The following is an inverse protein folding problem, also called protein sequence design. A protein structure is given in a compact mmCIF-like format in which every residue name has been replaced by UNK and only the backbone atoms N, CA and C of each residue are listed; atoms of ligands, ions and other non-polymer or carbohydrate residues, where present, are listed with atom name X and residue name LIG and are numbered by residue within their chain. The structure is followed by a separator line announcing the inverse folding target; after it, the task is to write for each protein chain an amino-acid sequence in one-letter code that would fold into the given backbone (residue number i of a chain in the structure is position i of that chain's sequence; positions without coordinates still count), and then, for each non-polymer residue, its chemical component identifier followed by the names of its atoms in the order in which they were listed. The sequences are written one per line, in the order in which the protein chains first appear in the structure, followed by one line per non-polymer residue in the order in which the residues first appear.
data_IF_496829260903
#
_entry.id   IF_496829260903
#
_cell.length_a   1.000
_cell.length_b   1.000
_cell.length_c   1.000
_cell.angle_alpha   90.00
_cell.angle_beta   90.00
_cell.angle_gamma   90.00
#
_symmetry.space_group_name_H-M   'P 1'
#
loop_
_entity.id
_entity.type
_entity.pdbx_description
1 polymer ?
#
# COMPACT_ATOMS: atom_id res chain seq x y z
N UNK A 1 -2.27 11.34 -5.30
CA UNK A 1 -1.99 11.99 -6.31
C UNK A 1 -2.20 12.85 -5.82
N UNK A 2 -1.31 14.40 -5.78
CA UNK A 2 -1.60 15.62 -5.19
C UNK A 2 -0.70 16.95 -6.25
N UNK A 3 -0.20 16.03 -7.28
CA UNK A 3 0.29 17.26 -8.24
C UNK A 3 -0.65 16.97 -9.32
N UNK A 4 -0.66 17.74 -10.43
CA UNK A 4 -1.37 18.05 -11.88
C UNK A 4 -0.59 17.75 -12.89
N UNK A 5 -1.10 16.91 -13.60
CA UNK A 5 -0.94 15.92 -14.97
C UNK A 5 -1.67 16.12 -16.12
N UNK A 6 -1.55 16.82 -17.06
CA UNK A 6 -2.20 17.34 -18.12
C UNK A 6 -3.03 15.95 -18.72
N UNK A 7 -2.65 14.38 -19.01
CA UNK A 7 -2.87 13.51 -19.08
C UNK A 7 -2.96 12.73 -18.12
N UNK A 8 -4.11 11.83 -17.69
CA UNK A 8 -3.98 10.55 -17.00
C UNK A 8 -3.47 9.31 -17.84
N UNK A 9 -3.55 9.05 -19.29
CA UNK A 9 -3.58 8.40 -20.09
C UNK A 9 -4.11 6.75 -19.49
N UNK A 10 -5.39 6.90 -18.90
CA UNK A 10 -6.26 5.53 -18.62
C UNK A 10 -6.16 5.17 -16.76
N UNK A 11 -5.16 5.71 -16.18
CA UNK A 11 -4.97 5.69 -15.29
C UNK A 11 -5.76 6.21 -13.65
N UNK A 12 -5.82 5.27 -13.05
CA UNK A 12 -7.21 5.33 -12.05
C UNK A 12 -6.30 5.89 -10.85
N UNK A 13 -6.66 7.35 -10.31
CA UNK A 13 -5.85 8.26 -9.72
C UNK A 13 -7.19 8.21 -8.23
N UNK A 14 -6.55 8.21 -7.22
CA UNK A 14 -7.21 8.61 -6.34
C UNK A 14 -6.38 10.21 -5.66
N UNK A 15 -6.69 11.02 -5.77
CA UNK A 15 -5.92 12.27 -5.38
C UNK A 15 -6.39 12.52 -3.70
N UNK A 16 -5.08 13.33 -3.27
CA UNK A 16 -5.03 13.20 -1.82
C UNK A 16 -5.90 14.16 -1.24
N UNK A 17 -6.72 14.98 -1.71
CA UNK A 17 -8.01 15.25 -0.98
C UNK A 17 -8.92 14.39 -0.54
N UNK A 18 -8.97 13.50 -1.77
CA UNK A 18 -10.15 12.48 -1.73
C UNK A 18 -9.57 11.41 -1.13
N UNK A 19 -8.84 11.34 -0.66
CA UNK A 19 -8.54 10.00 -0.13
C UNK A 19 -7.95 10.31 1.41
N UNK A 20 -8.27 11.90 1.64
CA UNK A 20 -8.26 12.05 3.16
C UNK A 20 -9.57 11.87 3.42
N UNK A 21 -10.79 12.28 2.99
CA UNK A 21 -12.04 11.75 3.62
C UNK A 21 -12.25 10.42 3.07
N UNK A 22 -12.07 9.79 2.25
CA UNK A 22 -11.63 7.59 2.36
C UNK A 22 -11.42 7.67 3.76
N UNK A 23 -11.75 6.27 4.26
CA UNK A 23 -11.22 5.18 4.90
C UNK A 23 -10.40 4.58 4.29
N UNK A 24 -9.56 3.61 5.25
CA UNK A 24 -8.29 3.09 4.60
C UNK A 24 -8.95 1.73 4.16
N UNK A 25 -10.28 1.47 3.87
CA UNK A 25 -10.95 0.22 3.86
C UNK A 25 -11.09 0.33 2.28
N UNK A 26 -11.93 1.76 2.09
CA UNK A 26 -12.14 2.17 0.37
C UNK A 26 -10.75 2.41 -0.18
N UNK A 27 -9.90 2.76 -0.10
CA UNK A 27 -8.76 2.99 -0.31
C UNK A 27 -8.64 0.96 -1.01
N UNK A 28 -8.36 0.39 0.17
CA UNK A 28 -7.77 -0.76 -0.35
C UNK A 28 -8.61 -1.43 -1.16
N UNK A 29 -10.01 -1.40 -1.45
CA UNK A 29 -11.31 -1.64 -2.14
C UNK A 29 -10.72 -1.30 -3.62
N UNK A 30 -10.63 -0.02 -3.72
CA UNK A 30 -10.43 0.97 -5.28
C UNK A 30 -9.08 0.22 -5.59
N UNK A 31 -8.15 -0.25 -4.50
CA UNK A 31 -7.07 -0.93 -5.20
C UNK A 31 -7.27 -2.14 -6.06
N UNK A 32 -7.71 -3.33 -5.09
CA UNK A 32 -8.32 -4.58 -5.11
C UNK A 32 -9.36 -4.49 -6.53
N UNK A 33 -9.95 -3.54 -6.71
CA UNK A 33 -10.74 -3.20 -7.84
C UNK A 33 -10.30 -2.93 -8.97
N UNK A 34 -9.48 -2.39 -9.01
CA UNK A 34 -8.91 -1.94 -9.87
C UNK A 34 -7.37 -2.94 -10.45
N UNK A 35 -6.82 -3.45 -9.84
CA UNK A 35 -6.08 -4.66 -10.47
C UNK A 35 -6.63 -6.16 -10.66
N UNK A 36 -7.96 -6.63 -9.68
CA UNK A 36 -8.91 -7.63 -10.65
C UNK A 36 -8.19 -8.67 -10.93
N UNK A 37 -7.49 -9.24 -9.55
CA UNK A 37 -6.58 -10.41 -9.64
C UNK A 37 -5.57 -10.59 -10.50
N UNK A 38 -5.18 -9.81 -11.03
CA UNK A 38 -3.92 -9.24 -12.23
C UNK A 38 -2.91 -9.49 -11.19
N UNK A 39 -1.52 -9.93 -11.91
CA UNK A 39 -0.62 -9.49 -11.35
C UNK A 39 -0.20 -8.43 -11.44
N UNK A 40 0.17 -7.37 -10.28
CA UNK A 40 0.25 -5.95 -9.62
C UNK A 40 1.72 -5.87 -9.03
N UNK A 41 2.55 -5.01 -9.29
CA UNK A 41 3.78 -4.52 -9.03
C UNK A 41 3.18 -3.36 -8.21
N UNK A 42 3.79 -3.16 -7.10
CA UNK A 42 3.73 -1.99 -6.11
C UNK A 42 5.00 -1.47 -5.88
N UNK A 43 4.77 0.03 -6.40
CA UNK A 43 5.85 1.13 -6.30
C UNK A 43 5.35 2.11 -4.89
N UNK A 44 6.24 2.32 -4.33
CA UNK A 44 5.72 2.93 -2.92
C UNK A 44 7.00 4.28 -2.91
N UNK A 45 6.62 5.44 -3.10
CA UNK A 45 7.16 6.56 -3.29
C UNK A 45 6.82 7.31 -1.99
N UNK A 46 7.96 7.42 -0.91
CA UNK A 46 7.80 7.80 0.19
C UNK A 46 6.95 9.01 0.51
N UNK A 47 7.40 10.16 -0.55
CA UNK A 47 6.98 11.43 -0.69
C UNK A 47 4.93 11.18 -0.66
N UNK A 48 4.66 9.93 -1.05
CA UNK A 48 3.36 9.80 -1.14
C UNK A 48 2.94 10.52 0.73
N UNK A 49 3.42 10.03 1.32
CA UNK A 49 3.03 10.96 3.04
C UNK A 49 2.98 12.22 2.70
N UNK A 50 2.51 13.22 3.41
CA UNK A 50 2.72 13.79 4.04
C UNK A 50 3.95 14.25 4.82
N UNK A 51 4.48 15.70 4.13
CA UNK A 51 5.76 16.22 4.99
C UNK A 51 6.06 15.86 6.27
N UNK A 52 4.86 16.20 7.41
CA UNK A 52 4.63 15.46 8.58
C UNK A 52 5.06 14.25 8.84
N UNK A 53 5.47 13.39 8.24
CA UNK A 53 5.54 11.65 8.43
C UNK A 53 6.71 11.27 7.52
N UNK A 54 6.58 12.07 6.26
CA UNK A 54 8.20 11.90 5.49
C UNK A 54 8.92 13.44 5.05
N UNK A 55 9.54 13.99 5.85
CA UNK A 55 10.04 15.39 5.76
C UNK A 55 11.46 14.78 4.82
N UNK A 56 11.70 13.21 4.60
CA UNK A 56 13.30 13.15 4.09
C UNK A 56 13.33 12.69 2.73
N UNK A 57 12.37 13.49 2.08
CA UNK A 57 12.52 13.10 0.65
C UNK A 57 12.66 14.21 -0.46
N UNK A 58 13.08 14.19 -1.65
CA UNK A 58 13.64 15.50 -2.44
C UNK A 58 12.71 16.52 -2.69
N UNK A 59 11.21 16.00 -3.30
CA UNK A 59 9.79 16.69 -3.69
C UNK A 59 9.21 16.92 -2.65
N UNK A 60 8.88 17.24 -1.37
CA UNK A 60 7.75 17.16 -0.56
C UNK A 60 6.69 17.91 -0.88
N UNK A 61 5.63 17.28 -0.69
CA UNK A 61 4.28 18.13 -1.25
C UNK A 61 3.22 17.90 0.17
N UNK A 62 2.74 19.11 0.46
CA UNK A 62 1.87 18.97 1.66
C UNK A 62 0.54 18.91 1.34
N UNK A 63 -0.53 17.87 1.92
CA UNK A 63 -1.46 18.00 1.86
C UNK A 63 -1.60 16.08 1.61
N UNK A 64 -0.74 15.09 2.24
CA UNK A 64 -0.43 13.89 2.07
C UNK A 64 -1.37 12.89 3.03
N UNK A 65 -1.51 12.18 3.13
CA UNK A 65 -1.91 10.81 4.02
C UNK A 65 -0.86 10.79 4.98
N UNK A 66 -1.25 10.55 6.28
CA UNK A 66 -1.01 10.16 7.67
C UNK A 66 0.28 8.71 7.39
N UNK A 67 1.38 8.18 7.79
CA UNK A 67 1.80 7.02 7.57
C UNK A 67 0.57 6.00 8.53
N UNK A 68 -0.28 6.32 9.48
CA UNK A 68 -1.36 5.19 9.67
C UNK A 68 -2.37 5.01 8.85
N UNK A 69 -2.44 5.80 8.04
CA UNK A 69 -3.66 5.68 7.22
C UNK A 69 -3.12 4.41 5.82
N UNK A 70 -2.02 4.82 5.69
CA UNK A 70 -1.33 4.11 4.52
C UNK A 70 -0.90 3.14 5.54
N UNK A 71 -0.41 2.35 6.18
CA UNK A 71 -0.06 1.39 7.05
C UNK A 71 -1.83 0.64 7.07
N UNK A 72 -2.58 1.40 7.67
CA UNK A 72 -4.06 0.66 7.05
C UNK A 72 -4.59 0.12 5.87
N UNK A 73 -4.27 0.73 5.04
CA UNK A 73 -4.38 0.26 3.48
C UNK A 73 -3.67 -0.90 3.31
N UNK A 74 -2.14 -1.16 3.65
CA UNK A 74 -1.48 -2.08 3.31
C UNK A 74 -1.92 -3.22 4.12
N UNK A 75 -2.74 -2.91 4.63
CA UNK A 75 -2.99 -4.77 5.83
C UNK A 75 -4.01 -5.25 5.21
N UNK A 76 -4.85 -4.06 4.12
CA UNK A 76 -6.00 -4.92 3.52
C UNK A 76 -6.24 -5.44 2.02
N UNK A 77 -4.80 -4.86 1.14
CA UNK A 77 -4.85 -5.57 0.27
C UNK A 77 -4.14 -7.01 -0.13
N UNK A 78 -4.43 -7.33 0.65
CA UNK A 78 -3.52 -8.89 1.00
C UNK A 78 -4.64 -10.10 -0.38
N UNK A 79 -5.50 -9.72 -1.15
CA UNK A 79 -6.13 -10.05 -2.23
C UNK A 79 -4.96 -9.65 -3.07
N UNK A 80 -4.49 -8.36 -3.61
CA UNK A 80 -3.95 -8.58 -4.75
C UNK A 80 -2.69 -9.06 -4.75
N UNK A 81 -2.28 -9.66 -6.44
CA UNK A 81 -1.15 -10.64 -6.79
C UNK A 81 -0.13 -10.22 -7.26
N UNK A 82 0.47 -9.51 -5.93
CA UNK A 82 1.92 -8.37 -5.95
C UNK A 82 2.82 -9.64 -5.87
N UNK A 83 3.48 -9.15 -7.19
CA UNK A 83 4.80 -10.37 -7.74
C UNK A 83 6.40 -9.30 -7.13
N UNK A 84 6.41 -8.00 -7.27
CA UNK A 84 7.15 -7.38 -6.70
C UNK A 84 6.95 -6.09 -6.18
N UNK A 85 7.90 -5.86 -5.38
CA UNK A 85 7.52 -3.65 -5.01
C UNK A 85 8.94 -3.39 -4.67
N UNK A 86 8.94 -2.14 -4.55
CA UNK A 86 9.89 -1.00 -3.85
C UNK A 86 9.14 0.11 -2.91
N UNK A 87 10.30 0.84 -2.37
CA UNK A 87 10.24 1.77 -1.70
C UNK A 87 11.75 2.85 -2.01
N UNK A 88 10.88 3.71 -2.22
CA UNK A 88 11.47 5.29 -3.46
C UNK A 88 11.73 5.88 -2.57
N UNK A 89 13.05 6.91 -2.89
CA UNK A 89 12.83 8.58 -2.59
C UNK A 89 13.32 8.68 -1.26
N UNK A 90 13.52 7.67 -0.46
CA UNK A 90 13.81 7.99 1.24
C UNK A 90 15.33 8.44 0.94
N UNK A 91 15.18 9.80 1.51
CA UNK A 91 16.85 11.01 1.60
C UNK A 91 16.95 11.21 2.64
N UNK A 92 18.13 10.58 3.07
CA UNK A 92 18.53 10.78 4.55
C UNK A 92 18.98 12.20 5.61
N UNK A 93 19.20 12.63 4.35
CA UNK A 93 19.96 14.05 4.78
C UNK A 93 18.82 15.43 4.95
N UNK A 94 17.70 15.00 4.63
CA UNK A 94 16.59 15.64 4.63
C UNK A 94 15.77 15.24 5.94
N UNK A 95 15.86 13.72 6.37
CA UNK A 95 15.33 13.28 7.48
C UNK A 95 15.44 13.46 8.62
N UNK A 96 14.41 13.98 9.65
CA UNK A 96 14.54 14.05 11.13
C UNK A 96 13.85 13.11 11.71
N UNK A 97 14.90 12.72 12.60
CA UNK A 97 15.33 11.82 13.25
C UNK A 97 14.43 10.21 12.87
N UNK A 98 15.20 10.06 11.65
CA UNK A 98 14.78 8.96 10.70
C UNK A 98 13.27 8.53 10.73
N UNK A 99 12.80 9.55 10.72
CA UNK A 99 11.16 8.70 10.93
C UNK A 99 10.50 8.58 9.40
N UNK A 100 11.16 8.93 8.38
CA UNK A 100 10.93 8.82 7.10
C UNK A 100 11.67 7.55 6.85
N UNK A 101 12.55 7.41 7.28
CA UNK A 101 13.23 5.93 6.96
C UNK A 101 12.49 4.89 7.76
N UNK A 102 12.04 5.14 9.17
CA UNK A 102 11.11 4.51 9.85
C UNK A 102 9.70 3.85 9.32
N UNK A 103 9.32 5.00 8.51
CA UNK A 103 8.21 5.13 8.04
C UNK A 103 8.24 3.84 6.50
N UNK A 104 9.45 4.00 5.93
CA UNK A 104 10.05 3.61 4.59
C UNK A 104 10.19 2.03 5.08
N UNK A 105 10.93 1.61 5.85
CA UNK A 105 11.32 0.25 6.27
C UNK A 105 10.11 -0.32 6.58
N UNK A 106 9.13 -0.08 7.46
CA UNK A 106 7.77 -0.16 8.04
C UNK A 106 7.06 -0.93 6.89
N UNK A 107 7.19 0.38 5.92
CA UNK A 107 6.19 -0.14 4.39
C UNK A 107 6.66 -1.62 3.95
N UNK A 108 7.60 -1.45 3.84
CA UNK A 108 8.60 -2.94 3.09
C UNK A 108 8.34 -4.08 4.14
N UNK A 109 8.17 -3.83 5.28
CA UNK A 109 8.13 -4.99 6.55
C UNK A 109 6.42 -5.20 6.22
N UNK A 110 5.30 -4.03 5.70
CA UNK A 110 4.14 -4.69 5.28
C UNK A 110 4.06 -5.29 3.90
N UNK A 111 5.14 -5.14 3.01
CA UNK A 111 5.36 -5.73 1.94
C UNK A 111 5.80 -7.17 1.71
N UNK A 112 6.52 -7.57 2.83
CA UNK A 112 7.36 -8.66 3.25
C UNK A 112 5.88 -9.49 4.11
N UNK A 113 5.61 -9.03 5.12
CA UNK A 113 4.39 -9.95 5.72
C UNK A 113 3.00 -10.13 4.55
N UNK A 114 2.54 -9.45 3.34
CA UNK A 114 1.70 -9.76 2.32
C UNK A 114 1.97 -10.80 1.35
N UNK A 115 3.25 -10.87 1.26
CA UNK A 115 4.21 -11.81 0.61
C UNK A 115 3.30 -13.07 1.23
N UNK A 116 4.25 -13.20 2.49
CA UNK A 116 4.49 -14.69 3.36
C UNK A 116 2.82 -14.74 3.64
N UNK A 117 1.73 -14.02 3.71
CA UNK A 117 0.71 -14.65 3.76
C UNK A 117 0.37 -14.89 2.50
N UNK A 118 0.22 -14.87 1.53
CA UNK A 118 0.47 -15.20 -0.26
C UNK A 118 0.87 -16.66 0.04
N UNK A 119 2.02 -16.62 0.44
CA UNK A 119 2.85 -18.26 0.13
C UNK A 119 2.06 -18.92 0.95
N UNK A 120 1.90 -18.76 2.51
CA UNK A 120 1.01 -19.34 3.57
C UNK A 120 -0.57 -19.85 2.59
N UNK A 121 -0.77 -19.21 2.14
CA UNK A 121 -2.43 -19.36 1.53
C UNK A 121 -1.89 -20.16 -0.07
N UNK A 122 -0.68 -20.15 -0.29
CA UNK A 122 -0.66 -21.11 -1.63
C UNK A 122 -0.53 -22.53 -1.07
N UNK A 123 0.77 -22.40 -0.08
CA UNK A 123 1.16 -24.16 0.64
C UNK A 123 -0.31 -24.72 1.27
N UNK A 124 -1.24 -23.99 1.72
CA UNK A 124 -2.63 -24.38 1.92
C UNK A 124 -3.61 -25.02 1.45
N UNK A 125 -3.42 -24.48 0.05
CA UNK A 125 -4.20 -25.08 -1.05
C UNK A 125 -3.33 -26.09 -1.92
N UNK A 126 -1.98 -25.92 -1.92
CA UNK A 126 -1.52 -27.06 -2.58
C UNK A 126 -1.35 -28.34 -1.97
N UNK A 127 -1.65 -28.45 -0.33
CA UNK A 127 -1.71 -29.57 0.22
C UNK A 127 -2.71 -30.09 0.49
N UNK A 128 -3.71 -29.70 0.11
CA UNK A 128 -4.80 -30.51 -0.53
C UNK A 128 -6.27 -30.55 0.96
N UNK A 129 -5.71 -29.09 1.71
CA UNK A 129 -6.55 -29.02 3.01
C UNK A 129 -7.67 -28.11 2.95
N UNK A 130 -8.82 -28.58 1.78
CA UNK A 130 -9.43 -27.63 0.65
C UNK A 130 -10.87 -27.72 1.98
N UNK A 131 -11.53 -27.97 2.85
CA UNK A 131 -12.21 -27.62 3.94
C UNK A 131 -12.38 -26.44 4.66
N UNK A 132 -10.97 -26.07 5.32
CA UNK A 132 -11.02 -25.05 5.70
C UNK A 132 -11.18 -23.42 5.60
N UNK A 133 -9.99 -23.30 4.69
CA UNK A 133 -9.95 -22.32 3.95
C UNK A 133 -10.91 -21.13 3.24
N UNK A 134 -11.82 -21.68 3.13
CA UNK A 134 -13.41 -21.28 2.43
C UNK A 134 -14.53 -20.64 3.41
N UNK A 135 -14.16 -21.62 4.41
CA UNK A 135 -14.84 -20.85 6.10
C UNK A 135 -14.59 -19.71 6.79
N UNK A 136 -13.30 -19.88 6.53
CA UNK A 136 -12.79 -18.80 7.22
C UNK A 136 -12.74 -16.91 6.73
N UNK A 137 -12.95 -17.07 5.53
CA UNK A 137 -13.33 -15.99 4.39
C UNK A 137 -14.95 -15.41 4.70
N UNK A 138 -15.61 -16.15 4.58
CA UNK A 138 -16.88 -16.44 5.02
C UNK A 138 -17.48 -15.51 6.48
N UNK A 139 -16.80 -15.51 7.47
CA UNK A 139 -17.29 -15.27 8.62
C UNK A 139 -16.50 -14.07 9.56
N UNK A 140 -16.48 -13.18 8.87
CA UNK A 140 -15.46 -12.14 9.18
C UNK A 140 -16.26 -10.76 8.50
N UNK A 141 -17.73 -10.62 9.13
CA UNK A 141 -18.12 -9.46 8.99
C UNK A 141 -18.89 -9.58 10.45
#
# INVERSE_FOLDING_TARGET
IRTHAPDTFGIKILYGHEIEDMRASDIAYAIVDRTGGRKAYVTFDIDCLDPAFAPGTGTPVAGGPSSAKILSVLRQINQVDIVGADVVEVAPAYDHADITAIAGSTVAMHYLGLLAERKARLEELNSGNHVVAALNQASGI
#
